data_IF_879161080171
#
_entry.id   IF_879161080171
#
_cell.length_a   1.000
_cell.length_b   1.000
_cell.length_c   1.000
_cell.angle_alpha   90.00
_cell.angle_beta   90.00
_cell.angle_gamma   90.00
#
_symmetry.space_group_name_H-M   'P 1'
#
loop_
_entity.id
_entity.type
_entity.pdbx_description
1 polymer ?
#
# COMPACT_ATOMS: atom_id res chain seq x y z
N UNK A 1 5.73 15.58 -12.35
CA UNK A 1 4.43 15.85 -11.19
C UNK A 1 4.22 14.80 -10.85
N UNK A 2 3.89 14.35 -9.36
CA UNK A 2 3.12 13.60 -8.67
C UNK A 2 1.64 13.86 -8.85
N UNK A 3 0.87 12.91 -8.98
CA UNK A 3 -0.41 13.24 -9.40
C UNK A 3 -1.35 12.39 -8.11
N UNK A 4 -0.29 12.00 -7.10
CA UNK A 4 -1.26 11.07 -5.61
C UNK A 4 -0.58 11.75 -4.68
N UNK A 5 -1.76 11.69 -4.11
CA UNK A 5 -1.64 12.22 -2.27
C UNK A 5 -1.02 12.03 -1.07
N UNK A 6 -1.08 10.79 -1.16
CA UNK A 6 -0.62 9.78 -0.17
C UNK A 6 0.14 8.84 -0.94
N UNK A 7 1.44 8.64 -0.53
CA UNK A 7 2.57 7.45 -0.69
C UNK A 7 2.69 6.23 0.29
N UNK A 8 2.20 5.31 -0.35
CA UNK A 8 3.01 4.34 0.80
C UNK A 8 3.93 3.17 0.41
N UNK A 9 4.51 3.13 1.83
CA UNK A 9 5.60 2.10 1.63
C UNK A 9 5.06 0.50 2.28
N UNK A 10 5.39 -0.71 1.74
CA UNK A 10 5.18 -1.97 2.47
C UNK A 10 6.24 -2.66 2.26
N UNK A 11 6.49 -2.68 3.40
CA UNK A 11 7.67 -4.32 3.53
C UNK A 11 6.79 -5.78 4.07
N UNK A 12 6.77 -6.01 2.70
CA UNK A 12 6.24 -6.85 2.62
C UNK A 12 7.23 -8.69 3.07
N UNK A 13 6.35 -9.22 4.45
CA UNK A 13 7.06 -10.80 4.83
C UNK A 13 6.02 -11.45 4.56
N UNK A 14 6.49 -12.84 4.53
CA UNK A 14 5.60 -14.35 4.64
C UNK A 14 4.51 -14.21 5.46
N UNK A 15 4.54 -13.79 6.51
CA UNK A 15 4.11 -13.44 8.04
C UNK A 15 2.96 -12.16 8.30
N UNK A 16 3.65 -11.03 7.85
CA UNK A 16 2.89 -9.91 8.55
C UNK A 16 3.54 -8.87 7.28
N UNK A 17 2.70 -7.96 6.88
CA UNK A 17 3.45 -6.62 6.41
C UNK A 17 3.24 -5.62 7.13
N UNK A 18 4.40 -4.34 7.02
CA UNK A 18 4.47 -3.67 7.94
C UNK A 18 4.09 -2.39 6.95
N UNK A 19 3.21 -1.66 7.25
CA UNK A 19 2.52 -0.69 6.30
C UNK A 19 2.86 0.97 7.32
N UNK A 20 3.27 1.57 5.85
CA UNK A 20 3.34 2.80 6.04
C UNK A 20 2.72 4.02 4.96
N UNK A 21 2.14 5.53 5.54
CA UNK A 21 1.95 6.05 4.02
C UNK A 21 1.82 7.28 4.96
N UNK A 22 2.24 8.47 3.85
CA UNK A 22 2.12 9.68 4.30
C UNK A 22 1.42 10.49 3.44
N UNK A 23 0.56 11.29 3.91
CA UNK A 23 -0.43 12.19 2.93
C UNK A 23 0.89 13.63 2.85
N UNK A 24 0.70 13.72 1.43
CA UNK A 24 1.47 14.53 1.25
C UNK A 24 1.15 16.39 1.92
N UNK A 25 -0.30 16.42 1.63
CA UNK A 25 -0.97 17.65 1.69
C UNK A 25 -0.86 17.97 3.31
N UNK A 26 -1.05 16.86 3.89
CA UNK A 26 -1.37 17.47 5.46
C UNK A 26 -0.12 17.04 6.60
N UNK A 27 1.02 16.24 6.09
CA UNK A 27 1.34 15.99 6.95
C UNK A 27 1.71 14.80 7.28
N UNK A 28 0.13 14.18 7.35
CA UNK A 28 -0.36 12.97 8.60
C UNK A 28 0.27 11.60 7.77
N UNK A 29 0.93 10.76 9.15
CA UNK A 29 1.64 9.75 9.12
C UNK A 29 0.37 8.55 9.11
N UNK A 30 0.24 7.46 8.48
CA UNK A 30 -0.83 6.16 8.64
C UNK A 30 0.16 5.22 8.75
N UNK A 31 -0.12 4.08 10.02
CA UNK A 31 0.90 2.84 10.09
C UNK A 31 -0.35 1.73 10.96
N UNK A 32 0.25 0.71 9.91
CA UNK A 32 -0.64 -0.37 10.28
C UNK A 32 0.06 -1.96 9.87
N UNK A 33 0.03 -2.55 10.83
CA UNK A 33 0.69 -4.23 10.51
C UNK A 33 -0.30 -4.93 10.14
N UNK A 34 -0.09 -5.62 8.86
CA UNK A 34 -1.26 -6.15 8.08
C UNK A 34 -0.77 -7.55 8.06
N UNK A 35 -1.77 -8.43 7.88
CA UNK A 35 -1.43 -10.00 7.33
C UNK A 35 -1.22 -9.70 5.61
N UNK A 36 -0.41 -10.90 5.24
CA UNK A 36 -0.26 -11.12 4.04
C UNK A 36 -0.91 -11.22 2.83
N UNK A 37 -2.32 -11.49 3.19
CA UNK A 37 -3.42 -11.28 2.17
C UNK A 37 -3.27 -10.14 1.38
N UNK A 38 -3.31 -10.23 0.05
CA UNK A 38 -3.69 -9.03 -0.86
C UNK A 38 -4.99 -8.17 -0.55
N UNK A 39 -5.99 -8.93 0.00
CA UNK A 39 -7.31 -7.97 0.09
C UNK A 39 -6.97 -7.23 1.28
N UNK A 40 -6.79 -7.90 2.52
CA UNK A 40 -6.20 -6.81 3.68
C UNK A 40 -5.62 -5.98 3.63
N UNK A 41 -4.40 -5.89 2.45
CA UNK A 41 -3.47 -4.84 1.97
C UNK A 41 -4.48 -3.97 1.74
N UNK A 42 -5.16 -4.41 0.45
CA UNK A 42 -6.02 -3.47 -0.55
C UNK A 42 -6.90 -2.24 0.29
N UNK A 43 -7.85 -3.44 1.36
CA UNK A 43 -8.85 -2.77 2.21
C UNK A 43 -8.01 -1.30 2.80
N UNK A 44 -6.66 -1.45 3.36
CA UNK A 44 -6.27 -0.43 4.60
C UNK A 44 -6.01 0.27 3.71
N UNK A 45 -5.13 0.22 2.14
CA UNK A 45 -4.66 1.30 1.23
C UNK A 45 -5.82 1.85 0.65
N UNK A 46 -6.95 1.74 0.48
CA UNK A 46 -8.44 2.07 0.01
C UNK A 46 -8.95 2.94 0.88
N UNK A 47 -8.97 2.73 2.16
CA UNK A 47 -9.13 3.94 3.58
C UNK A 47 -8.22 4.83 3.41
N UNK A 48 -7.66 5.20 2.43
CA UNK A 48 -6.55 6.33 3.07
C UNK A 48 -6.74 7.17 2.06
N UNK A 49 -6.14 8.85 2.24
CA UNK A 49 -6.87 10.04 1.30
C UNK A 49 -5.64 9.27 0.20
N UNK A 50 -6.68 9.10 -0.99
CA UNK A 50 -6.67 9.58 -2.63
C UNK A 50 -6.94 10.97 -3.11
N UNK A 51 -5.63 10.58 -4.74
CA UNK A 51 -5.24 9.47 -4.51
C UNK A 51 -3.68 8.52 -4.41
N UNK A 52 -3.54 7.58 -3.99
CA UNK A 52 -2.36 6.97 -3.87
C UNK A 52 -1.94 6.17 -4.42
N UNK A 53 -0.55 5.89 -4.05
CA UNK A 53 0.54 5.52 -4.80
C UNK A 53 1.60 4.27 -4.01
N UNK A 54 1.75 3.34 -3.95
CA UNK A 54 2.26 2.29 -3.38
C UNK A 54 3.57 1.67 -3.82
N UNK A 55 4.33 1.66 -3.03
CA UNK A 55 5.89 0.93 -3.31
C UNK A 55 6.09 -0.32 -2.30
N UNK A 56 6.18 -1.46 -2.88
CA UNK A 56 6.81 -2.71 -1.83
C UNK A 56 8.22 -3.00 -2.23
N UNK A 57 8.39 -3.84 -1.51
CA UNK A 57 9.52 -5.13 -2.17
C UNK A 57 9.06 -6.00 -2.08
N UNK A 58 9.31 -6.61 -3.64
CA UNK A 58 8.98 -7.33 -4.13
C UNK A 58 9.98 -8.81 -3.43
N UNK A 59 9.10 -9.58 -2.44
CA UNK A 59 9.31 -11.28 -2.27
C UNK A 59 9.00 -12.21 -3.17
N UNK A 60 8.60 -13.24 -3.23
CA UNK A 60 8.12 -14.80 -4.07
C UNK A 60 6.89 -14.37 -4.01
N UNK A 61 6.69 -13.79 -3.13
CA UNK A 61 4.74 -13.29 -3.34
C UNK A 61 4.27 -12.20 -3.72
N UNK A 62 5.24 -11.38 -4.06
CA UNK A 62 4.88 -9.80 -4.94
C UNK A 62 3.81 -9.77 -5.72
N UNK A 63 4.19 -10.58 -6.45
CA UNK A 63 2.92 -10.91 -7.83
C UNK A 63 2.18 -10.72 -7.70
N UNK A 64 1.27 -11.28 -6.85
CA UNK A 64 -0.13 -11.77 -6.37
C UNK A 64 -0.79 -10.62 -5.72
N UNK A 65 0.12 -9.69 -4.95
CA UNK A 65 0.11 -7.95 -4.71
C UNK A 65 0.50 -7.40 -5.61
N UNK A 66 0.75 -7.21 -6.64
CA UNK A 66 0.91 -6.38 -7.41
C UNK A 66 -0.13 -6.55 -7.97
N UNK A 67 -0.80 -7.45 -8.86
CA UNK A 67 -2.36 -7.67 -9.48
C UNK A 67 -3.03 -7.21 -9.17
N UNK A 68 -3.26 -7.19 -7.37
CA UNK A 68 -4.60 -7.11 -6.83
C UNK A 68 -4.39 -5.44 -6.89
N UNK A 69 -3.57 -4.87 -6.53
CA UNK A 69 -3.31 -3.44 -6.74
C UNK A 69 -3.86 -2.49 -7.83
N UNK A 70 -3.38 -3.20 -9.18
CA UNK A 70 -3.45 -2.94 -10.53
C UNK A 70 -5.26 -2.86 -10.69
N UNK A 71 -5.61 -4.26 -10.38
CA UNK A 71 -7.24 -4.41 -10.72
C UNK A 71 -7.82 -3.74 -9.90
N UNK A 72 -7.36 -2.91 -9.01
CA UNK A 72 -7.89 -1.51 -8.31
C UNK A 72 -7.93 -0.56 -8.67
N UNK A 73 -7.10 -0.07 -9.75
CA UNK A 73 -6.10 0.62 -10.38
C UNK A 73 -5.28 1.79 -9.51
N UNK A 74 -4.82 1.19 -8.24
CA UNK A 74 -3.62 1.72 -7.36
C UNK A 74 -2.36 1.11 -8.32
N UNK A 75 -1.42 2.24 -8.58
CA UNK A 75 -0.50 2.77 -8.90
C UNK A 75 0.75 1.83 -7.74
#
# INVERSE_FOLDING_TARGET
MFTERTSVGLDVHARSVFAAAIDSDTGELFQSRLTPSPEHILTWVQDLPGPVAVAYEAGPTGFGLYRTLLDAGIR
#
